data_IF_008519909223
#
_entry.id   IF_008519909223
#
_cell.length_a   1.000
_cell.length_b   1.000
_cell.length_c   1.000
_cell.angle_alpha   90.00
_cell.angle_beta   90.00
_cell.angle_gamma   90.00
#
_symmetry.space_group_name_H-M   'P 1'
#
loop_
_entity.id
_entity.type
_entity.pdbx_description
1 polymer ?
#
# COMPACT_ATOMS: atom_id res chain seq x y z
N UNK A 1 -26.72 -30.96 -23.86
CA UNK A 1 -26.02 -29.64 -23.77
C UNK A 1 -25.96 -29.73 -22.43
N UNK A 2 -24.68 -29.44 -21.77
CA UNK A 2 -24.85 -29.79 -19.68
C UNK A 2 -23.52 -28.37 -19.53
N UNK A 3 -24.30 -27.25 -19.32
CA UNK A 3 -23.69 -26.10 -18.49
C UNK A 3 -23.28 -26.65 -17.12
N UNK A 4 -21.91 -27.24 -16.45
CA UNK A 4 -21.72 -26.99 -15.59
C UNK A 4 -21.66 -26.00 -15.14
N UNK A 5 -22.45 -24.86 -13.93
CA UNK A 5 -22.62 -24.24 -12.97
C UNK A 5 -21.51 -24.48 -12.35
N UNK A 6 -19.69 -23.72 -12.24
CA UNK A 6 -19.27 -23.57 -11.46
C UNK A 6 -19.66 -23.09 -10.76
N UNK A 7 -19.06 -23.31 -8.77
CA UNK A 7 -19.83 -22.28 -7.49
C UNK A 7 -18.77 -20.95 -7.97
N UNK A 8 -19.56 -19.68 -8.49
CA UNK A 8 -19.02 -18.83 -7.94
C UNK A 8 -19.19 -18.34 -7.11
N UNK A 9 -17.99 -18.98 -6.05
CA UNK A 9 -17.49 -18.24 -4.67
C UNK A 9 -17.96 -16.67 -4.46
N UNK A 10 -18.41 -16.11 -3.78
CA UNK A 10 -18.61 -14.62 -3.64
C UNK A 10 -19.21 -14.07 -2.42
N UNK A 11 -17.98 -13.05 -1.67
CA UNK A 11 -18.05 -12.77 -0.37
C UNK A 11 -18.60 -11.33 -1.12
N UNK A 12 -19.53 -11.07 0.38
CA UNK A 12 -20.06 -9.91 0.81
C UNK A 12 -20.00 -9.24 2.45
N UNK A 13 -19.49 -7.88 2.60
CA UNK A 13 -19.58 -7.42 3.20
C UNK A 13 -20.02 -5.62 3.60
N UNK A 14 -20.43 -5.50 4.62
CA UNK A 14 -21.25 -4.18 4.39
C UNK A 14 -21.23 -3.20 5.97
N UNK A 15 -21.07 -2.24 5.86
CA UNK A 15 -21.04 -1.08 7.06
C UNK A 15 -21.55 0.19 6.76
N UNK A 16 -21.85 0.70 7.54
CA UNK A 16 -22.85 2.29 7.67
C UNK A 16 -21.70 3.21 7.97
N UNK A 17 -21.36 4.11 6.93
CA UNK A 17 -20.39 4.67 7.43
C UNK A 17 -21.29 6.27 7.29
N UNK A 18 -20.77 6.88 8.66
CA UNK A 18 -21.41 8.21 9.12
C UNK A 18 -20.66 9.91 8.32
N UNK A 19 -20.74 9.72 7.39
CA UNK A 19 -19.91 10.25 6.13
C UNK A 19 -20.67 10.29 4.46
N UNK A 20 -21.10 11.79 4.00
CA UNK A 20 -21.50 11.85 2.90
C UNK A 20 -20.82 10.67 1.71
N UNK A 21 -21.88 10.51 0.84
CA UNK A 21 -21.45 9.29 -0.45
C UNK A 21 -20.32 9.96 -1.09
N UNK A 22 -20.49 11.16 -1.27
CA UNK A 22 -19.44 12.07 -2.01
C UNK A 22 -18.17 12.03 -1.70
N UNK A 23 -17.78 12.21 -0.17
CA UNK A 23 -16.75 11.93 0.24
C UNK A 23 -16.14 10.52 0.72
N UNK A 24 -16.91 9.11 0.30
CA UNK A 24 -16.51 8.01 0.46
C UNK A 24 -16.00 7.92 -0.80
N UNK A 25 -16.94 7.73 -1.97
CA UNK A 25 -16.63 7.78 -3.23
C UNK A 25 -15.29 8.10 -3.44
N UNK A 26 -14.90 9.62 -2.52
CA UNK A 26 -13.30 10.21 -2.75
C UNK A 26 -12.41 9.29 -2.17
N UNK A 27 -12.42 8.49 -1.58
CA UNK A 27 -11.55 7.77 -0.59
C UNK A 27 -11.63 6.20 -1.07
N UNK A 28 -12.76 6.04 -1.94
CA UNK A 28 -12.26 4.92 -2.97
C UNK A 28 -12.04 5.14 -4.52
N UNK A 29 -11.68 5.88 -4.89
CA UNK A 29 -11.44 6.59 -6.05
C UNK A 29 -9.82 7.56 -6.47
N UNK A 30 -9.50 8.08 -5.34
CA UNK A 30 -8.07 8.68 -5.10
C UNK A 30 -7.15 7.75 -4.20
N UNK A 31 -6.12 7.55 -5.20
CA UNK A 31 -5.02 6.51 -5.03
C UNK A 31 -4.71 7.03 -4.30
N UNK A 32 -4.03 7.93 -3.08
CA UNK A 32 -3.94 8.43 -1.90
C UNK A 32 -4.58 7.87 -0.81
N UNK A 33 -5.72 8.01 -1.15
CA UNK A 33 -6.81 8.14 -0.17
C UNK A 33 -6.88 6.61 0.41
N UNK A 34 -7.13 5.99 -0.82
CA UNK A 34 -7.61 4.65 -1.19
C UNK A 34 -6.45 3.94 -0.58
N UNK A 35 -5.15 3.89 -0.75
CA UNK A 35 -3.82 3.83 -0.23
C UNK A 35 -3.21 3.94 1.42
N UNK A 36 -4.22 4.34 1.91
CA UNK A 36 -4.28 4.84 3.30
C UNK A 36 -5.13 3.67 4.24
N UNK A 37 -5.93 2.70 3.24
CA UNK A 37 -7.45 1.80 3.97
C UNK A 37 -7.27 0.77 3.40
N UNK A 38 -7.09 0.65 2.23
CA UNK A 38 -6.71 -0.33 1.25
C UNK A 38 -5.77 -1.13 0.98
N UNK A 39 -4.62 -0.16 0.26
CA UNK A 39 -3.27 -0.53 -0.20
C UNK A 39 -3.04 0.17 -0.79
N UNK A 40 -1.36 0.53 -0.89
CA UNK A 40 -0.66 1.18 -1.69
C UNK A 40 -1.01 0.76 -3.25
N UNK A 41 -1.36 2.06 -4.28
CA UNK A 41 -1.56 1.84 -5.27
C UNK A 41 -1.37 3.22 -6.28
N UNK A 42 -1.58 2.88 -7.68
CA UNK A 42 -1.79 3.81 -8.81
C UNK A 42 -2.91 3.83 -9.46
N UNK A 43 -4.19 3.61 -8.79
CA UNK A 43 -5.51 3.53 -9.04
C UNK A 43 -6.06 5.02 -9.68
N UNK A 44 -6.44 4.73 -11.53
CA UNK A 44 -6.68 6.39 -12.36
C UNK A 44 -8.11 5.61 -12.15
N UNK A 45 -9.76 6.18 -11.64
CA UNK A 45 -10.71 5.54 -11.72
C UNK A 45 -11.30 5.84 -13.25
N UNK A 46 -10.90 5.51 -14.06
CA UNK A 46 -11.46 5.47 -15.71
C UNK A 46 -11.62 3.84 -16.24
N UNK A 47 -13.01 3.46 -16.46
CA UNK A 47 -12.67 2.60 -17.20
C UNK A 47 -12.19 1.98 -18.04
N UNK A 48 -11.43 0.94 -18.06
CA UNK A 48 -10.41 -0.28 -18.42
C UNK A 48 -8.59 0.26 -17.87
N UNK A 49 -8.54 1.63 -17.30
CA UNK A 49 -7.17 1.61 -17.00
C UNK A 49 -6.36 0.36 -16.06
N UNK A 50 -5.39 0.26 -16.57
CA UNK A 50 -4.40 -0.68 -15.47
C UNK A 50 -4.03 -0.23 -14.49
N UNK A 51 -3.93 -0.72 -13.49
CA UNK A 51 -3.14 -0.18 -11.54
C UNK A 51 -3.12 -1.56 -11.17
N UNK A 52 -1.82 -1.05 -10.62
CA UNK A 52 -0.80 -1.82 -9.16
C UNK A 52 -1.32 -1.82 -7.99
N UNK A 53 -1.85 -2.81 -7.10
CA UNK A 53 -2.21 -2.53 -5.48
C UNK A 53 -1.45 -3.80 -4.76
N UNK A 54 -0.92 -2.99 -3.77
CA UNK A 54 -0.30 -3.98 -3.14
C UNK A 54 -1.35 -3.66 -1.69
N UNK A 55 -1.88 -4.70 -1.01
CA UNK A 55 -2.72 -4.75 0.33
C UNK A 55 -2.45 -4.30 1.57
N UNK A 56 -2.71 -3.70 2.58
CA UNK A 56 -2.31 -3.62 3.47
C UNK A 56 -2.46 -4.73 4.68
N UNK A 57 -3.78 -5.38 4.82
CA UNK A 57 -4.07 -6.66 5.21
C UNK A 57 -4.65 -7.31 4.69
N UNK A 58 -4.75 -8.09 3.55
CA UNK A 58 -5.75 -9.17 2.73
C UNK A 58 -5.36 -10.61 2.92
N UNK A 59 -6.31 -11.70 3.70
CA UNK A 59 -5.92 -12.80 4.07
C UNK A 59 -5.76 -13.49 2.54
N UNK A 60 -4.74 -13.92 1.89
CA UNK A 60 -4.62 -14.80 0.54
C UNK A 60 -4.60 -14.22 -0.48
N UNK A 61 -3.78 -12.63 -0.08
CA UNK A 61 -3.11 -11.99 -1.29
C UNK A 61 -1.38 -11.82 -0.80
N UNK A 62 -0.82 -12.51 -1.73
CA UNK A 62 0.59 -12.26 -1.17
C UNK A 62 1.22 -11.44 -2.25
N UNK A 63 1.70 -9.78 -1.67
CA UNK A 63 2.30 -8.78 -2.21
C UNK A 63 1.37 -8.28 -3.69
N UNK A 64 1.84 -7.74 -4.81
CA UNK A 64 1.26 -6.90 -5.66
C UNK A 64 0.22 -7.89 -6.75
N UNK A 65 -0.73 -7.25 -6.14
CA UNK A 65 -2.11 -7.65 -7.24
C UNK A 65 -2.12 -6.52 -8.63
N UNK A 66 -2.20 -7.28 -9.79
CA UNK A 66 -2.16 -6.63 -10.92
C UNK A 66 -3.68 -6.09 -11.23
N UNK A 67 -3.81 -4.72 -11.25
CA UNK A 67 -5.30 -4.95 -11.69
C UNK A 67 -5.91 -4.60 -12.72
N UNK A 68 -6.99 -3.88 -13.39
CA UNK A 68 -7.63 -3.01 -13.50
C UNK A 68 -9.09 -2.63 -13.28
N UNK A 69 -9.19 -1.19 -13.91
CA UNK A 69 -10.71 -0.40 -13.62
C UNK A 69 -11.56 -1.33 -14.70
N UNK A 70 -12.87 -1.85 -13.83
CA UNK A 70 -13.97 -2.44 -14.98
C UNK A 70 -15.09 -1.36 -15.08
N UNK A 71 -15.19 -0.44 -14.52
CA UNK A 71 -16.93 0.11 -14.38
C UNK A 71 -16.47 1.12 -12.89
N UNK A 72 -16.74 2.36 -13.79
CA UNK A 72 -17.26 3.69 -12.83
C UNK A 72 -18.59 4.33 -12.99
N UNK A 73 -19.12 4.36 -11.88
CA UNK A 73 -20.51 5.30 -12.09
C UNK A 73 -20.23 6.01 -10.88
N UNK A 74 -20.29 7.10 -10.89
CA UNK A 74 -20.01 7.99 -9.89
C UNK A 74 -21.43 8.77 -9.29
N UNK A 75 -21.44 8.60 -8.10
CA UNK A 75 -21.10 8.24 -6.80
C UNK A 75 -20.95 6.87 -6.31
N UNK A 76 -21.81 5.95 -6.87
CA UNK A 76 -22.08 5.06 -6.43
C UNK A 76 -21.55 3.47 -6.79
N UNK A 77 -20.48 3.58 -7.56
CA UNK A 77 -20.49 2.06 -8.12
C UNK A 77 -19.16 2.51 -8.92
N UNK A 78 -17.93 1.14 -7.80
CA UNK A 78 -16.72 1.11 -8.45
C UNK A 78 -16.27 -0.36 -8.72
N UNK A 79 -16.31 -0.92 -9.64
CA UNK A 79 -15.59 -2.47 -9.81
C UNK A 79 -14.23 -2.44 -10.56
N UNK A 80 -13.68 -3.42 -9.66
CA UNK A 80 -12.37 -3.49 -10.16
C UNK A 80 -12.23 -5.14 -10.73
N UNK A 81 -11.12 -5.60 -11.60
CA UNK A 81 -10.90 -6.44 -11.87
C UNK A 81 -9.32 -6.67 -11.19
N UNK A 82 -8.95 -7.90 -10.55
CA UNK A 82 -7.51 -8.31 -9.69
C UNK A 82 -7.09 -9.46 -10.26
N UNK A 83 -6.06 -9.54 -10.47
CA UNK A 83 -5.55 -11.18 -10.70
C UNK A 83 -4.28 -11.42 -9.10
N UNK A 84 -4.66 -12.40 -8.80
CA UNK A 84 -4.15 -13.15 -7.47
C UNK A 84 -3.97 -14.52 -7.55
N UNK A 85 -3.14 -15.01 -7.87
CA UNK A 85 -2.09 -16.20 -8.00
C UNK A 85 -2.58 -16.77 -9.59
N UNK A 86 -3.09 -15.93 -9.94
CA UNK A 86 -2.93 -16.30 -11.66
C UNK A 86 -5.06 -16.28 -12.06
N UNK A 87 -5.61 -16.28 -10.95
CA UNK A 87 -7.03 -16.29 -10.71
C UNK A 87 -7.21 -15.01 -11.09
N UNK A 88 -8.84 -14.62 -11.44
CA UNK A 88 -9.31 -13.51 -12.09
C UNK A 88 -10.36 -13.14 -10.87
N UNK A 89 -10.27 -12.41 -10.19
CA UNK A 89 -11.28 -11.91 -8.84
C UNK A 89 -12.24 -10.31 -9.65
N UNK A 90 -13.22 -10.46 -9.28
CA UNK A 90 -13.62 -8.43 -9.40
C UNK A 90 -14.46 -8.79 -7.84
N UNK A 91 -13.96 -7.21 -7.71
CA UNK A 91 -14.32 -6.66 -6.79
C UNK A 91 -15.03 -4.94 -6.54
N UNK A 92 -16.12 -5.03 -6.46
CA UNK A 92 -17.14 -4.64 -6.52
C UNK A 92 -17.69 -3.85 -5.19
N UNK A 93 -17.54 -2.25 -5.34
CA UNK A 93 -17.81 -1.71 -3.76
C UNK A 93 -18.93 -0.64 -4.97
N UNK A 94 -19.99 -0.79 -4.05
CA UNK A 94 -21.85 -0.54 -3.96
C UNK A 94 -22.06 0.85 -3.30
N UNK A 95 -22.14 2.02 -3.44
CA UNK A 95 -22.57 2.83 -2.37
C UNK A 95 -23.81 3.49 -2.33
N UNK A 96 -24.95 4.09 -1.47
CA UNK A 96 -26.04 3.70 -0.96
C UNK A 96 -26.24 5.11 -0.08
N UNK A 97 -26.44 6.23 -0.61
CA UNK A 97 -26.74 7.34 0.30
C UNK A 97 -28.05 7.26 1.66
N UNK A 98 -27.70 7.35 2.86
CA UNK A 98 -28.43 7.05 3.77
C UNK A 98 -28.68 8.31 4.77
N UNK A 99 -30.31 8.17 5.78
CA UNK A 99 -30.34 9.08 6.39
C UNK A 99 -29.01 9.84 7.40
N UNK A 100 -28.36 8.75 7.71
CA UNK A 100 -27.23 8.99 8.43
C UNK A 100 -25.72 9.30 7.84
N UNK A 101 -25.34 8.74 6.66
CA UNK A 101 -24.35 9.14 5.62
C UNK A 101 -24.60 8.44 4.57
N UNK A 102 -24.00 6.98 4.50
CA UNK A 102 -23.52 6.42 3.67
C UNK A 102 -23.65 4.54 3.48
N UNK A 103 -23.99 3.76 3.25
CA UNK A 103 -24.34 2.60 3.04
C UNK A 103 -23.05 2.06 2.24
N UNK A 104 -22.05 1.31 2.63
CA UNK A 104 -20.91 0.57 1.62
C UNK A 104 -21.19 -0.88 1.38
N UNK A 105 -21.55 -1.02 0.03
CA UNK A 105 -21.47 -2.31 0.19
C UNK A 105 -20.02 -3.35 -0.50
N UNK A 106 -19.17 -3.91 0.12
CA UNK A 106 -18.01 -4.80 -0.52
C UNK A 106 -18.17 -5.67 -1.31
N UNK A 107 -18.40 -6.45 -2.35
CA UNK A 107 -18.06 -7.89 -3.10
C UNK A 107 -17.18 -8.32 -3.77
N UNK A 108 -17.04 -9.23 -3.42
CA UNK A 108 -15.92 -9.75 -3.94
C UNK A 108 -16.09 -11.94 -4.49
N UNK A 109 -16.11 -11.38 -6.02
CA UNK A 109 -16.78 -12.88 -7.01
C UNK A 109 -15.28 -13.39 -7.65
N UNK A 110 -14.93 -14.47 -7.59
CA UNK A 110 -14.00 -15.29 -8.08
C UNK A 110 -14.58 -15.93 -9.72
N UNK A 111 -14.02 -15.73 -10.47
CA UNK A 111 -14.30 -15.96 -11.53
C UNK A 111 -13.75 -17.25 -12.60
N UNK A 112 -12.78 -17.74 -11.97
CA UNK A 112 -12.25 -19.06 -12.79
C UNK A 112 -11.75 -19.73 -11.25
N UNK A 113 -12.23 -19.96 -9.87
CA UNK A 113 -11.36 -20.08 -9.11
C UNK A 113 -12.54 -20.98 -8.01
N UNK A 114 -12.18 -21.71 -7.09
CA UNK A 114 -13.10 -21.40 -6.00
C UNK A 114 -12.09 -21.53 -4.31
N UNK A 115 -12.60 -20.75 -3.68
CA UNK A 115 -12.11 -20.66 -2.55
C UNK A 115 -12.49 -21.71 -1.60
N UNK A 116 -12.24 -22.04 -0.56
CA UNK A 116 -12.70 -22.99 0.78
C UNK A 116 -13.56 -21.72 1.46
N UNK A 117 -14.64 -22.08 2.61
CA UNK A 117 -14.80 -21.76 3.24
C UNK A 117 -14.81 -20.58 4.72
N UNK A 118 -13.03 -21.40 4.87
CA UNK A 118 -12.25 -20.73 5.89
C UNK A 118 -11.54 -19.78 5.00
N UNK A 119 -11.28 -19.48 3.66
CA UNK A 119 -10.66 -18.49 3.05
C UNK A 119 -11.70 -17.34 2.52
N UNK A 120 -13.15 -18.23 2.49
CA UNK A 120 -14.28 -17.09 2.45
C UNK A 120 -14.76 -15.85 3.46
N UNK A 121 -14.65 -16.77 4.95
CA UNK A 121 -14.77 -16.47 6.34
C UNK A 121 -13.24 -15.34 6.76
N UNK A 122 -12.41 -15.68 6.30
CA UNK A 122 -11.06 -14.85 6.39
C UNK A 122 -11.07 -13.37 5.58
N UNK A 123 -11.42 -13.41 4.49
CA UNK A 123 -11.38 -12.73 3.97
C UNK A 123 -12.33 -11.52 3.81
N UNK A 124 -13.54 -12.19 4.24
CA UNK A 124 -15.08 -11.72 4.59
C UNK A 124 -14.72 -10.82 6.00
N UNK A 125 -14.02 -11.28 6.65
CA UNK A 125 -13.40 -10.80 8.54
C UNK A 125 -12.48 -9.45 8.26
N UNK A 126 -11.76 -9.74 7.01
CA UNK A 126 -10.62 -8.38 6.71
C UNK A 126 -11.22 -7.49 6.17
N UNK A 127 -12.44 -7.61 5.18
CA UNK A 127 -13.02 -6.53 5.11
C UNK A 127 -14.15 -5.94 5.65
N UNK A 128 -14.57 -6.70 6.41
CA UNK A 128 -15.05 -6.09 7.87
C UNK A 128 -13.94 -5.42 8.95
N UNK A 129 -12.84 -5.96 8.94
CA UNK A 129 -12.07 -4.73 9.64
C UNK A 129 -11.19 -3.46 8.70
N UNK A 130 -11.39 -3.79 7.45
CA UNK A 130 -10.86 -2.38 6.56
C UNK A 130 -11.95 -1.47 6.62
N UNK A 131 -13.09 -1.86 6.83
CA UNK A 131 -14.51 -1.02 6.35
C UNK A 131 -14.78 -0.67 8.28
N UNK A 132 -14.39 -1.45 9.25
CA UNK A 132 -14.87 -0.42 10.65
C UNK A 132 -13.68 0.36 11.32
N UNK A 133 -12.33 0.31 10.49
CA UNK A 133 -11.54 1.00 11.69
C UNK A 133 -10.50 1.85 10.73
N UNK A 134 -10.07 1.39 9.71
CA UNK A 134 -8.90 1.89 8.53
C UNK A 134 -10.30 3.36 7.35
N UNK A 135 -10.81 2.30 7.03
CA UNK A 135 -11.62 3.24 5.72
C UNK A 135 -12.59 4.61 6.86
N UNK A 136 -13.06 4.84 8.15
CA UNK A 136 -13.26 5.66 9.05
C UNK A 136 -12.53 6.24 9.34
N UNK A 137 -11.48 5.80 9.47
CA UNK A 137 -10.36 7.35 9.99
C UNK A 137 -9.70 8.03 9.44
N UNK A 138 -9.91 7.41 8.09
CA UNK A 138 -9.27 8.17 6.52
C UNK A 138 -10.62 9.48 6.07
N UNK A 139 -11.90 8.87 6.63
CA UNK A 139 -12.74 9.87 6.75
C UNK A 139 -13.21 10.50 7.45
N UNK A 140 -12.82 10.95 8.83
CA UNK A 140 -12.85 11.34 9.73
C UNK A 140 -11.78 12.40 9.32
N UNK A 141 -10.43 11.92 9.18
CA UNK A 141 -9.49 13.25 8.54
C UNK A 141 -9.93 13.96 7.50
N UNK A 142 -10.61 13.40 6.83
CA UNK A 142 -11.16 14.14 5.33
C UNK A 142 -12.11 14.98 6.16
N UNK A 143 -12.54 14.26 6.84
CA UNK A 143 -13.78 15.34 7.26
C UNK A 143 -13.34 16.88 8.34
N UNK A 144 -12.39 16.61 9.05
CA UNK A 144 -11.55 17.45 9.68
C UNK A 144 -10.75 18.45 8.82
N UNK A 145 -10.38 18.17 7.61
CA UNK A 145 -9.58 18.76 7.05
C UNK A 145 -10.69 19.84 6.30
N UNK A 146 -11.48 19.25 5.82
CA UNK A 146 -12.45 20.21 5.18
C UNK A 146 -13.14 21.35 6.48
N UNK A 147 -13.33 20.88 7.58
CA UNK A 147 -13.56 22.06 8.64
C UNK A 147 -12.54 23.05 8.65
N UNK A 148 -11.53 22.89 8.21
CA UNK A 148 -10.16 23.74 8.43
C UNK A 148 -10.36 24.80 7.35
N UNK A 149 -10.40 24.82 6.04
CA UNK A 149 -10.65 25.19 5.22
C UNK A 149 -11.72 26.13 5.17
N UNK A 150 -13.17 25.84 5.65
CA UNK A 150 -14.41 26.76 5.82
C UNK A 150 -14.22 27.94 6.57
N UNK A 151 -12.58 27.67 7.47
CA UNK A 151 -12.23 28.97 8.74
C UNK A 151 -11.81 30.29 7.98
N UNK A 152 -11.00 30.29 6.76
CA UNK A 152 -10.17 31.69 6.36
C UNK A 152 -11.56 32.03 5.04
N UNK A 153 -12.10 31.07 4.09
CA UNK A 153 -12.80 31.68 3.15
C UNK A 153 -14.36 32.44 3.44
N UNK A 154 -14.80 32.07 4.57
CA UNK A 154 -15.95 32.19 4.64
C UNK A 154 -15.78 33.64 5.49
N UNK A 155 -14.69 34.24 5.93
CA UNK A 155 -15.12 35.63 6.38
C UNK A 155 -14.74 36.83 5.27
N UNK A 156 -13.84 36.02 3.82
CA UNK A 156 -14.27 36.80 3.21
C UNK A 156 -15.76 37.64 1.64
N UNK A 157 -16.25 35.52 1.92
CA UNK A 157 -17.46 36.26 1.08
C UNK A 157 -18.48 36.49 1.66
N UNK A 158 -18.65 36.19 3.51
CA UNK A 158 -19.97 36.47 4.09
C UNK A 158 -19.90 38.33 4.15
N UNK A 159 -19.19 38.86 3.32
CA UNK A 159 -19.43 40.56 3.27
C UNK A 159 -19.90 41.17 2.54
N UNK A 160 -20.59 40.28 1.68
CA UNK A 160 -21.65 40.90 0.25
C UNK A 160 -22.67 40.73 0.28
N UNK A 161 -23.47 40.02 1.48
CA UNK A 161 -24.96 40.33 1.69
C UNK A 161 -25.52 40.48 3.26
N UNK A 162 -25.74 41.41 3.54
CA UNK A 162 -27.52 41.15 4.59
C UNK A 162 -27.13 41.83 6.11
N UNK A 163 -25.86 42.28 6.38
CA UNK A 163 -25.96 43.54 7.81
C UNK A 163 -26.37 44.86 7.18
N UNK A 164 -27.08 45.15 7.23
CA UNK A 164 -27.99 46.25 6.99
C UNK A 164 -28.71 46.83 8.17
N UNK A 165 -27.18 47.45 9.32
CA UNK A 165 -27.33 48.25 9.91
C UNK A 165 -25.98 48.87 10.65
N UNK A 166 -25.15 50.04 10.76
CA UNK A 166 -24.59 50.32 12.04
C UNK A 166 -22.78 50.58 11.75
N UNK A 167 -22.93 52.13 11.49
CA UNK A 167 -21.55 52.75 11.63
C UNK A 167 -20.61 52.04 12.95
N UNK A 168 -19.41 52.46 13.57
CA UNK A 168 -18.43 53.11 13.29
C UNK A 168 -18.31 54.45 13.74
N UNK A 169 -17.75 54.76 15.13
CA UNK A 169 -16.33 55.09 14.84
C UNK A 169 -15.50 54.73 16.01
N UNK A 170 -14.38 54.04 16.21
CA UNK A 170 -13.09 54.91 16.27
C UNK A 170 -12.97 56.24 17.24
N UNK A 171 -12.39 56.59 18.02
CA UNK A 171 -11.07 55.93 18.12
C UNK A 171 -10.24 55.84 19.43
N UNK A 172 -8.74 55.39 19.42
CA UNK A 172 -7.89 55.45 20.67
C UNK A 172 -6.97 55.19 19.98
N UNK A 173 -6.07 56.84 19.86
CA UNK A 173 -4.43 56.59 19.91
C UNK A 173 -3.66 57.68 21.21
N UNK A 174 -2.45 56.70 21.52
CA UNK A 174 -2.53 57.25 22.82
C UNK A 174 -1.60 58.84 23.35
N UNK A 175 -0.87 58.84 24.34
CA UNK A 175 -0.15 60.14 24.99
C UNK A 175 -1.40 61.43 25.80
N UNK A 176 -0.34 61.85 26.43
CA UNK A 176 -0.56 63.38 26.54
C UNK A 176 -1.81 63.95 27.51
N UNK A 177 -2.41 63.63 28.38
CA UNK A 177 -2.87 64.61 29.54
C UNK A 177 -2.94 63.80 30.82
N UNK A 178 -2.20 63.69 31.85
CA UNK A 178 -2.31 63.38 33.35
C UNK A 178 -3.45 64.83 33.61
N UNK A 179 -4.67 64.64 34.25
CA UNK A 179 -5.32 64.80 35.54
C UNK A 179 -6.93 65.50 35.47
N UNK A 180 -7.98 63.83 36.39
CA UNK A 180 -8.89 64.95 36.65
C UNK A 180 -9.99 64.82 35.96
N UNK A 181 -11.64 63.94 36.42
CA UNK A 181 -11.57 63.32 36.84
C UNK A 181 -13.48 63.34 36.61
N UNK A 182 -13.97 62.07 36.42
CA UNK A 182 -15.53 61.77 36.54
C UNK A 182 -16.69 62.01 36.17
N UNK A 183 -17.36 60.93 35.30
CA UNK A 183 -18.35 61.25 34.35
C UNK A 183 -18.96 62.11 33.46
N UNK A 184 -20.17 61.80 32.46
CA UNK A 184 -20.60 60.56 32.78
C UNK A 184 -22.15 60.16 31.83
N UNK A 185 -22.51 59.42 30.95
CA UNK A 185 -23.39 59.14 30.62
C UNK A 185 -24.92 60.00 29.50
N UNK A 186 -24.84 59.14 28.69
CA UNK A 186 -26.26 59.70 27.78
C UNK A 186 -26.23 60.74 26.66
N UNK A 187 -26.39 61.38 25.87
CA UNK A 187 -27.34 60.44 24.26
C UNK A 187 -28.67 61.37 24.31
N UNK A 188 -29.26 60.96 23.33
CA UNK A 188 -28.98 60.85 21.56
C UNK A 188 -29.81 62.33 20.70
N UNK A 189 -29.61 62.00 19.18
CA UNK A 189 -29.50 60.94 18.26
C UNK A 189 -29.76 61.95 16.79
N UNK A 190 -30.52 61.70 15.22
CA UNK A 190 -31.13 62.07 14.65
C UNK A 190 -30.43 63.75 13.71
N UNK A 191 -30.50 63.58 12.82
CA UNK A 191 -31.03 62.63 11.05
C UNK A 191 -30.26 63.19 10.32
N UNK A 192 -29.96 62.58 8.50
CA UNK A 192 -30.46 62.07 7.35
C UNK A 192 -29.56 63.95 6.73
N UNK A 193 -28.99 63.25 5.39
CA UNK A 193 -28.39 64.58 4.81
C UNK A 193 -27.56 64.35 3.28
N UNK A 194 -28.60 63.36 1.94
CA UNK A 194 -28.18 62.93 0.57
C UNK A 194 -27.20 63.81 0.06
N UNK A 195 -26.06 63.07 -0.75
CA UNK A 195 -25.89 62.43 -2.04
C UNK A 195 -25.76 63.16 -3.31
N UNK A 196 -25.00 62.70 -4.17
CA UNK A 196 -25.04 63.21 -5.58
C UNK A 196 -24.24 61.85 -6.12
N UNK A 197 -23.87 62.64 -7.71
CA UNK A 197 -24.02 61.08 -8.98
C UNK A 197 -23.08 61.62 -9.82
N UNK A 198 -22.56 60.84 -10.50
CA UNK A 198 -22.04 60.96 -12.14
C UNK A 198 -20.37 60.87 -12.30
N UNK A 199 -19.45 60.19 -12.82
CA UNK A 199 -19.89 59.07 -14.14
C UNK A 199 -19.63 58.78 -15.20
N UNK A 200 -18.65 57.96 -16.13
CA UNK A 200 -18.56 57.35 -17.07
C UNK A 200 -17.22 58.08 -17.59
N UNK A 201 -16.59 58.07 -18.76
CA UNK A 201 -16.54 56.57 -19.90
C UNK A 201 -15.12 55.59 -18.97
N UNK A 202 -14.67 54.77 -20.37
CA UNK A 202 -14.29 54.73 -22.17
C UNK A 202 -13.88 52.86 -22.08
N UNK A 203 -14.12 52.67 -23.18
CA UNK A 203 -13.67 51.12 -24.02
C UNK A 203 -13.32 51.38 -24.88
N UNK A 204 -12.69 50.50 -26.30
CA UNK A 204 -11.33 49.53 -26.45
C UNK A 204 -10.71 49.69 -27.65
N UNK A 205 -9.79 49.33 -28.14
CA UNK A 205 -9.39 48.48 -29.47
C UNK A 205 -8.59 47.36 -29.76
N UNK A 206 -9.31 46.39 -30.33
CA UNK A 206 -8.34 45.59 -30.94
C UNK A 206 -9.07 45.00 -32.52
N UNK A 207 -7.85 44.53 -33.58
CA UNK A 207 -8.38 44.30 -34.66
C UNK A 207 -7.56 43.03 -35.19
N UNK A 208 -8.49 42.22 -36.14
CA UNK A 208 -8.26 40.70 -36.26
C UNK A 208 -7.82 40.80 -38.29
N UNK A 209 -7.01 39.87 -39.00
CA UNK A 209 -6.97 39.89 -40.55
C UNK A 209 -5.86 38.74 -40.38
N UNK A 210 -5.83 38.02 -40.93
CA UNK A 210 -6.96 37.43 -42.80
C UNK A 210 -6.68 35.86 -42.32
N UNK A 211 -7.64 35.43 -43.49
CA UNK A 211 -7.83 33.74 -43.88
C UNK A 211 -7.60 33.33 -44.95
N UNK A 212 -7.80 31.97 -45.44
CA UNK A 212 -8.06 31.29 -46.80
C UNK A 212 -6.85 30.45 -46.58
N UNK A 213 -7.07 29.33 -47.42
CA UNK A 213 -7.84 28.20 -47.79
C UNK A 213 -7.59 26.92 -47.56
N UNK A 214 -8.44 25.87 -48.10
CA UNK A 214 -8.75 24.05 -48.66
C UNK A 214 -8.63 24.11 -50.45
N UNK A 215 -7.99 23.77 -50.43
CA UNK A 215 -8.50 22.46 -51.48
C UNK A 215 -8.29 20.62 -50.86
N UNK A 216 -9.46 19.69 -50.69
CA UNK A 216 -8.98 18.14 -50.84
C UNK A 216 -9.18 17.70 -51.95
N UNK A 217 -8.64 16.61 -52.24
CA UNK A 217 -8.14 15.25 -53.10
C UNK A 217 -7.04 14.38 -52.46
N UNK A 218 -7.82 12.44 -52.80
CA UNK A 218 -6.93 11.92 -52.91
C UNK A 218 -7.02 10.60 -52.46
N UNK A 219 -7.83 9.97 -53.17
CA UNK A 219 -7.95 8.31 -52.72
C UNK A 219 -7.32 7.73 -53.66
N UNK A 220 -7.23 6.31 -53.43
CA UNK A 220 -7.80 5.24 -54.27
C UNK A 220 -7.89 3.92 -53.70
N UNK A 221 -8.86 3.67 -54.31
CA UNK A 221 -9.54 2.43 -53.91
C UNK A 221 -9.32 0.93 -54.63
N UNK A 222 -8.81 0.08 -54.82
CA UNK A 222 -8.92 -1.46 -55.58
C UNK A 222 -9.35 -2.26 -55.36
N UNK A 223 -10.19 -3.01 -55.58
CA UNK A 223 -11.23 -3.95 -55.50
C UNK A 223 -10.52 -5.32 -55.58
N UNK A 224 -11.06 -6.43 -55.08
CA UNK A 224 -10.18 -7.73 -54.96
C UNK A 224 -10.90 -8.90 -54.15
N UNK A 225 -12.24 -9.09 -55.02
CA UNK A 225 -13.08 -10.13 -54.63
C UNK A 225 -12.84 -11.65 -54.33
N UNK A 226 -12.43 -12.64 -53.84
CA UNK A 226 -12.43 -13.77 -53.94
C UNK A 226 -12.98 -15.11 -53.29
N UNK A 227 -13.97 -15.51 -53.11
CA UNK A 227 -15.14 -16.23 -52.06
C UNK A 227 -14.09 -17.76 -52.42
N UNK A 228 -14.03 -18.48 -51.22
CA UNK A 228 -13.64 -19.98 -50.94
C UNK A 228 -13.97 -20.29 -49.92
N UNK A 229 -14.97 -21.47 -49.90
CA UNK A 229 -14.99 -22.36 -48.47
C UNK A 229 -14.01 -23.74 -48.37
N UNK A 230 -14.18 -23.73 -47.17
CA UNK A 230 -13.30 -25.16 -46.15
C UNK A 230 -13.30 -26.55 -46.71
N UNK A 231 -12.53 -27.21 -46.85
CA UNK A 231 -12.14 -28.65 -46.24
C UNK A 231 -11.48 -28.92 -45.12
N UNK A 232 -12.48 -29.72 -44.70
CA UNK A 232 -11.77 -30.92 -43.82
C UNK A 232 -11.52 -32.23 -44.79
N UNK A 233 -10.70 -32.90 -44.59
CA UNK A 233 -11.19 -34.94 -44.24
C UNK A 233 -10.89 -34.95 -42.81
N UNK A 234 -12.27 -35.83 -42.23
CA UNK A 234 -12.05 -37.17 -42.14
C UNK A 234 -11.65 -38.11 -42.74
N UNK A 235 -11.60 -39.23 -42.58
CA UNK A 235 -11.61 -40.43 -41.77
C UNK A 235 -10.61 -41.19 -41.67
N UNK A 236 -10.29 -42.11 -40.84
CA UNK A 236 -10.94 -43.58 -40.42
C UNK A 236 -9.71 -43.78 -39.30
N UNK A 237 -10.81 -44.71 -38.12
CA UNK A 237 -10.84 -45.94 -38.45
C UNK A 237 -9.31 -46.94 -37.96
N UNK A 238 -9.85 -48.42 -37.27
CA UNK A 238 -10.82 -48.75 -36.13
C UNK A 238 -10.18 -49.58 -34.99
N UNK A 239 -10.50 -49.33 -33.80
CA UNK A 239 -10.91 -50.34 -32.98
C UNK A 239 -10.91 -51.84 -32.67
N UNK A 240 -10.81 -52.18 -31.52
CA UNK A 240 -11.04 -53.49 -31.87
C UNK A 240 -9.94 -55.04 -31.94
N UNK A 241 -9.11 -55.29 -30.66
CA UNK A 241 -9.29 -56.72 -29.90
C UNK A 241 -8.11 -57.95 -30.56
N UNK A 242 -7.65 -58.41 -29.51
CA UNK A 242 -7.77 -59.88 -29.35
C UNK A 242 -6.51 -60.72 -29.78
N UNK A 243 -6.05 -61.30 -28.19
CA UNK A 243 -5.36 -62.71 -27.81
C UNK A 243 -4.51 -63.23 -28.93
N UNK A 244 -3.61 -63.70 -28.17
CA UNK A 244 -2.43 -65.14 -28.40
C UNK A 244 -1.42 -65.08 -29.50
N UNK A 245 -0.10 -65.83 -29.57
CA UNK A 245 0.58 -66.27 -28.41
C UNK A 245 1.91 -66.13 -28.78
N UNK A 246 2.90 -66.58 -28.57
CA UNK A 246 3.20 -67.50 -27.22
C UNK A 246 5.07 -67.17 -27.05
N UNK A 247 5.48 -67.52 -25.63
CA UNK A 247 6.78 -68.25 -25.44
C UNK A 247 7.58 -67.23 -25.01
N UNK A 248 7.75 -66.67 -24.26
CA UNK A 248 9.04 -66.14 -23.18
C UNK A 248 10.44 -66.92 -23.54
N UNK A 249 12.07 -66.97 -22.39
CA UNK A 249 12.20 -65.64 -22.03
C UNK A 249 13.36 -65.18 -21.60
N UNK A 250 13.61 -64.00 -21.27
CA UNK A 250 14.66 -63.52 -20.07
C UNK A 250 14.83 -62.79 -18.87
N UNK A 251 15.24 -62.99 -17.99
CA UNK A 251 15.25 -61.85 -16.88
C UNK A 251 16.40 -60.84 -16.48
N UNK A 252 16.52 -59.78 -16.05
CA UNK A 252 16.99 -59.17 -15.07
C UNK A 252 16.75 -57.93 -14.51
N UNK A 253 16.62 -57.75 -13.25
CA UNK A 253 16.37 -56.20 -13.09
C UNK A 253 16.74 -56.34 -11.41
N UNK A 254 18.01 -55.41 -11.49
CA UNK A 254 18.45 -54.78 -10.03
C UNK A 254 18.67 -52.98 -9.97
N UNK A 255 18.03 -52.32 -9.34
CA UNK A 255 18.52 -52.44 -7.67
C UNK A 255 20.05 -51.50 -7.81
N UNK A 256 20.12 -50.47 -7.37
CA UNK A 256 20.11 -49.55 -5.83
C UNK A 256 20.45 -49.95 -4.57
N UNK A 257 20.89 -48.84 -4.14
CA UNK A 257 21.12 -48.88 -2.30
C UNK A 257 22.64 -49.28 -1.96
N UNK A 258 23.53 -48.74 -1.58
CA UNK A 258 24.40 -50.08 -0.44
C UNK A 258 24.83 -48.65 0.63
N UNK A 259 24.71 -48.49 1.73
CA UNK A 259 25.82 -48.20 2.97
C UNK A 259 26.46 -49.40 3.83
N UNK A 260 27.20 -49.09 4.04
CA UNK A 260 28.12 -49.52 5.50
C UNK A 260 28.28 -50.75 5.77
N UNK A 261 28.87 -51.77 6.03
CA UNK A 261 29.33 -51.80 7.85
C UNK A 261 30.55 -52.42 7.76
N UNK A 262 31.23 -52.33 8.76
CA UNK A 262 32.86 -52.57 9.61
C UNK A 262 32.78 -54.38 9.54
N UNK A 263 34.07 -54.94 10.25
CA UNK A 263 35.77 -54.68 10.32
C UNK A 263 36.66 -55.66 9.71
N UNK A 264 37.96 -55.25 10.15
CA UNK A 264 38.94 -55.89 11.38
C UNK A 264 40.18 -56.49 10.10
N UNK A 265 41.61 -56.12 10.64
CA UNK A 265 42.68 -56.83 11.00
C UNK A 265 43.61 -57.14 9.44
N UNK A 266 44.68 -57.03 9.45
CA UNK A 266 46.40 -57.38 8.96
C UNK A 266 47.15 -56.49 8.32
N UNK A 267 48.06 -56.02 9.82
CA UNK A 267 49.57 -55.24 8.64
C UNK A 267 50.34 -56.49 8.69
N UNK A 268 51.18 -55.90 8.38
CA UNK A 268 52.15 -54.63 8.36
C UNK A 268 53.57 -54.54 7.46
N UNK A 269 54.28 -53.40 7.25
CA UNK A 269 55.44 -52.75 7.05
C UNK A 269 55.04 -51.61 5.60
N UNK A 270 55.98 -50.99 5.63
CA UNK A 270 57.42 -50.47 6.73
C UNK A 270 57.75 -48.61 6.58
N UNK A 271 57.67 -48.33 7.60
CA UNK A 271 57.95 -46.49 7.70
C UNK A 271 59.26 -46.13 7.35
N UNK A 272 58.95 -44.79 6.83
CA UNK A 272 59.99 -44.04 7.48
C UNK A 272 59.73 -43.15 7.88
N UNK A 273 61.00 -42.40 9.04
CA UNK A 273 60.45 -41.92 10.27
C UNK A 273 60.14 -40.52 10.53
N UNK A 274 59.63 -39.90 11.51
CA UNK A 274 59.54 -38.50 12.43
C UNK A 274 59.95 -37.17 11.10
N UNK A 275 58.99 -36.34 10.54
CA UNK A 275 58.83 -34.96 11.20
C UNK A 275 57.79 -34.97 11.82
N UNK A 276 57.62 -34.52 13.31
CA UNK A 276 56.73 -34.20 13.74
C UNK A 276 55.55 -32.92 13.11
N UNK A 277 54.48 -32.66 12.33
CA UNK A 277 53.17 -31.67 12.71
C UNK A 277 53.58 -30.83 14.41
N UNK A 278 53.54 -29.68 13.89
CA UNK A 278 53.56 -29.30 15.56
C UNK A 278 52.14 -29.46 16.14
N UNK A 279 51.78 -29.16 17.81
CA UNK A 279 51.41 -29.69 18.02
C UNK A 279 49.90 -28.49 17.56
N UNK A 280 49.44 -29.49 17.08
CA UNK A 280 47.97 -28.84 15.88
C UNK A 280 46.99 -27.76 17.16
N UNK A 281 47.51 -26.52 16.35
CA UNK A 281 46.49 -25.64 17.27
C UNK A 281 45.22 -25.73 17.70
N UNK A 282 44.91 -25.91 19.03
CA UNK A 282 43.34 -25.86 19.60
C UNK A 282 42.68 -25.13 18.70
N UNK A 283 41.21 -25.45 17.78
CA UNK A 283 40.69 -25.09 17.25
C UNK A 283 40.08 -23.91 17.59
N UNK A 284 39.90 -23.13 17.18
CA UNK A 284 39.20 -21.32 17.56
C UNK A 284 38.23 -21.59 18.37
N UNK A 285 37.86 -21.31 19.60
CA UNK A 285 36.65 -21.18 20.25
C UNK A 285 35.74 -20.86 19.65
N UNK A 286 34.34 -21.70 19.78
CA UNK A 286 33.29 -21.61 18.51
C UNK A 286 32.97 -20.04 19.17
N UNK A 287 32.73 -19.07 18.23
CA UNK A 287 31.84 -17.84 18.73
C UNK A 287 30.72 -17.37 17.64
N UNK A 288 29.72 -16.76 18.53
CA UNK A 288 28.99 -15.69 17.74
C UNK A 288 29.31 -14.72 16.59
N UNK A 289 29.19 -15.28 15.22
CA UNK A 289 29.68 -13.75 14.10
C UNK A 289 28.10 -13.21 13.66
N UNK A 290 28.23 -12.06 14.22
CA UNK A 290 26.46 -11.10 14.10
C UNK A 290 26.60 -10.14 13.49
N UNK A 291 26.36 -10.46 12.01
CA UNK A 291 25.76 -9.03 11.09
C UNK A 291 24.50 -8.58 11.17
N UNK A 292 24.26 -7.62 10.41
CA UNK A 292 22.95 -7.21 10.21
C UNK A 292 22.93 -6.08 8.95
N UNK A 293 21.49 -6.32 8.42
CA UNK A 293 21.32 -5.39 7.20
C UNK A 293 20.17 -4.76 7.69
N UNK A 294 19.83 -3.49 7.16
CA UNK A 294 18.71 -2.98 7.23
C UNK A 294 18.50 -2.91 5.70
N UNK A 295 16.87 -2.37 5.59
CA UNK A 295 15.92 -2.21 5.04
C UNK A 295 14.79 -1.60 4.89
N UNK A 296 14.48 -0.34 4.15
CA UNK A 296 13.21 0.45 4.59
C UNK A 296 11.90 -0.36 3.63
N UNK A 297 11.40 -0.94 4.58
CA UNK A 297 9.90 -1.59 4.37
C UNK A 297 9.04 -0.14 3.62
N UNK A 298 8.76 0.54 4.44
CA UNK A 298 7.73 1.48 3.80
C UNK A 298 8.30 3.04 3.94
N UNK A 299 8.01 4.16 3.35
CA UNK A 299 7.77 5.32 4.07
C UNK A 299 6.28 5.97 3.84
N UNK A 300 6.52 6.61 4.78
CA UNK A 300 4.79 7.07 5.45
C UNK A 300 4.91 8.99 5.75
N UNK A 301 3.71 9.28 5.28
CA UNK A 301 3.79 10.58 5.10
C UNK A 301 4.71 11.28 6.91
N UNK A 302 4.46 11.23 7.64
CA UNK A 302 4.91 11.53 8.81
C UNK A 302 5.84 10.38 9.62
N UNK A 303 6.75 9.51 8.88
CA UNK A 303 7.08 8.40 9.34
C UNK A 303 8.15 7.24 8.07
N UNK A 304 8.65 6.28 8.84
CA UNK A 304 8.94 4.98 8.04
C UNK A 304 9.03 3.89 8.88
N UNK A 305 8.58 2.55 8.33
CA UNK A 305 9.10 1.39 9.01
C UNK A 305 9.92 1.03 8.18
N UNK A 306 11.51 0.58 9.21
CA UNK A 306 13.16 0.05 9.12
C UNK A 306 12.09 -1.53 9.53
N UNK A 307 13.27 -2.38 8.39
CA UNK A 307 13.04 -3.70 9.21
C UNK A 307 14.91 -4.04 9.34
N UNK A 308 15.20 -5.13 10.05
CA UNK A 308 16.29 -4.95 10.25
C UNK A 308 16.13 -6.66 10.34
N UNK A 309 17.62 -7.60 9.63
CA UNK A 309 17.61 -8.71 9.24
C UNK A 309 18.95 -8.97 9.98
N UNK A 310 18.99 -9.94 11.76
CA UNK A 310 20.20 -10.14 12.46
C UNK A 310 20.51 -11.48 11.73
N UNK A 311 21.78 -11.17 11.09
CA UNK A 311 22.55 -12.96 10.87
C UNK A 311 23.58 -13.31 11.85
N UNK A 312 23.49 -14.75 11.95
CA UNK A 312 24.81 -15.20 12.76
C UNK A 312 25.34 -16.21 11.72
N UNK A 313 26.47 -15.55 11.31
CA UNK A 313 27.13 -16.37 10.81
C UNK A 313 28.55 -17.30 11.18
N UNK A 314 28.45 -17.02 12.58
CA UNK A 314 29.13 -17.58 13.42
C UNK A 314 28.89 -18.98 13.53
N UNK A 315 30.09 -19.91 14.37
CA UNK A 315 29.97 -21.49 14.40
C UNK A 315 29.70 -21.48 15.77
N UNK A 316 29.20 -20.78 16.75
CA UNK A 316 28.40 -20.86 18.25
C UNK A 316 27.05 -20.12 18.24
N UNK A 317 25.93 -20.27 19.46
CA UNK A 317 25.18 -19.59 19.29
C UNK A 317 24.98 -18.38 20.22
N UNK A 318 24.56 -17.11 19.09
CA UNK A 318 24.39 -15.70 20.26
C UNK A 318 23.38 -15.72 20.89
N UNK A 319 23.40 -15.24 22.41
CA UNK A 319 22.76 -15.61 23.90
C UNK A 319 21.41 -14.49 23.67
N UNK A 320 21.60 -13.56 23.26
CA UNK A 320 21.03 -11.92 23.05
C UNK A 320 21.83 -11.55 21.45
N UNK A 321 21.25 -10.44 21.18
CA UNK A 321 21.85 -9.66 20.32
C UNK A 321 21.30 -8.16 20.26
N UNK A 322 22.27 -7.16 20.27
CA UNK A 322 22.34 -5.47 20.15
C UNK A 322 22.36 -5.02 18.95
N UNK A 323 21.22 -4.23 18.55
CA UNK A 323 21.28 -3.76 17.64
C UNK A 323 20.97 -2.04 18.12
N UNK A 324 22.07 -1.26 17.48
CA UNK A 324 21.54 0.52 18.03
C UNK A 324 21.72 1.07 16.77
N UNK A 325 20.74 2.21 16.84
CA UNK A 325 19.89 3.20 15.46
C UNK A 325 20.37 4.22 15.84
N UNK A 326 20.82 5.42 15.10
CA UNK A 326 20.37 6.69 15.54
C UNK A 326 19.69 7.42 14.35
N UNK A 327 18.51 7.74 15.05
CA UNK A 327 17.40 8.83 14.21
C UNK A 327 18.15 9.68 13.96
N UNK A 328 17.36 10.29 13.42
CA UNK A 328 17.70 11.84 13.27
C UNK A 328 16.72 13.24 14.01
N UNK A 329 16.98 14.22 14.10
CA UNK A 329 16.54 15.32 14.64
C UNK A 329 15.66 14.86 15.58
N UNK A 330 14.06 14.74 16.03
CA UNK A 330 13.11 15.23 17.08
C UNK A 330 12.10 13.64 17.10
N UNK A 331 13.06 12.29 15.94
CA UNK A 331 12.19 11.05 15.83
C UNK A 331 12.06 10.29 17.13
N UNK A 332 10.77 9.44 16.89
CA UNK A 332 10.55 8.71 18.16
C UNK A 332 10.19 7.23 17.64
N UNK A 333 10.41 6.57 18.03
CA UNK A 333 10.00 4.98 17.97
C UNK A 333 8.53 4.81 18.36
N UNK A 334 7.47 4.29 17.14
CA UNK A 334 6.26 4.60 17.71
C UNK A 334 5.75 2.81 17.94
N UNK A 335 6.42 1.78 17.35
CA UNK A 335 6.30 0.31 17.46
C UNK A 335 7.33 -0.34 17.16
N UNK A 336 7.48 -1.52 17.54
CA UNK A 336 8.53 -2.35 17.47
C UNK A 336 7.81 -3.82 17.44
N UNK A 337 8.22 -4.40 16.74
CA UNK A 337 7.78 -6.28 16.35
C UNK A 337 9.13 -6.95 16.12
N UNK A 338 9.13 -8.09 16.85
CA UNK A 338 10.61 -8.95 16.85
C UNK A 338 11.49 -8.39 17.82
N UNK A 339 11.53 -7.53 18.57
CA UNK A 339 12.24 -7.01 19.39
C UNK A 339 11.74 -6.03 20.51
N UNK A 340 12.62 -5.98 21.91
CA UNK A 340 12.92 -5.39 22.62
C UNK A 340 13.31 -3.85 22.73
N UNK A 341 12.85 -2.52 22.76
CA UNK A 341 13.42 -1.53 22.85
C UNK A 341 13.82 -0.70 23.91
N UNK A 342 14.58 0.53 23.64
CA UNK A 342 14.93 1.92 24.55
C UNK A 342 15.46 2.97 23.80
N UNK A 343 14.84 4.05 23.96
CA UNK A 343 14.87 5.27 23.52
C UNK A 343 15.56 6.12 24.22
N UNK A 344 16.95 7.19 24.44
CA UNK A 344 17.41 7.97 24.74
C UNK A 344 17.53 9.13 23.67
N UNK A 345 17.02 9.81 23.77
CA UNK A 345 16.93 10.89 22.85
C UNK A 345 17.26 10.43 21.64
N UNK A 346 17.78 10.76 20.18
CA UNK A 346 18.39 10.26 18.92
C UNK A 346 18.59 8.79 19.10
N UNK A 347 19.39 8.49 20.25
CA UNK A 347 19.59 6.74 20.03
C UNK A 347 18.20 5.62 20.87
N UNK A 348 18.17 4.77 19.54
CA UNK A 348 17.50 3.89 20.21
C UNK A 348 17.94 2.60 19.85
N UNK A 349 17.95 1.46 20.97
CA UNK A 349 18.89 0.27 21.04
C UNK A 349 17.80 -0.64 20.97
N UNK A 350 17.62 -1.56 20.20
CA UNK A 350 16.91 -2.53 20.00
C UNK A 350 17.45 -3.95 20.62
N UNK A 351 17.12 -4.74 21.03
CA UNK A 351 17.80 -6.02 22.00
C UNK A 351 17.12 -7.13 22.15
N UNK A 352 17.28 -8.68 21.40
CA UNK A 352 16.80 -9.55 20.95
C UNK A 352 17.10 -10.62 21.59
N UNK A 353 16.22 -11.84 21.35
CA UNK A 353 16.59 -13.21 21.90
C UNK A 353 17.52 -14.17 20.87
N UNK A 354 18.13 -15.37 21.91
CA UNK A 354 19.82 -16.15 21.23
C UNK A 354 19.15 -16.59 20.20
N UNK A 355 20.24 -16.27 18.61
CA UNK A 355 19.91 -17.12 17.74
C UNK A 355 21.18 -18.17 17.42
N UNK A 356 20.78 -19.03 16.99
CA UNK A 356 21.73 -20.17 16.07
C UNK A 356 22.89 -19.99 15.23
N UNK A 357 23.78 -20.88 15.77
CA UNK A 357 24.36 -20.67 14.50
C UNK A 357 23.95 -21.10 13.12
N UNK A 358 24.35 -19.97 12.13
CA UNK A 358 24.02 -19.89 10.63
C UNK A 358 22.28 -19.78 10.52
N UNK A 359 21.98 -19.26 11.95
CA UNK A 359 20.46 -18.33 11.71
C UNK A 359 20.04 -16.93 11.56
N UNK A 360 18.70 -16.49 11.30
CA UNK A 360 18.47 -15.11 11.32
C UNK A 360 17.50 -14.70 12.52
N UNK A 361 17.44 -13.91 12.37
CA UNK A 361 16.69 -13.00 13.35
C UNK A 361 15.99 -11.89 12.58
N UNK A 362 14.94 -11.41 12.45
CA UNK A 362 14.17 -10.53 11.91
C UNK A 362 13.18 -9.66 13.09
N UNK A 363 13.35 -7.77 12.64
CA UNK A 363 12.59 -7.62 13.52
C UNK A 363 12.35 -5.97 12.34
N UNK A 364 10.42 -5.61 13.01
CA UNK A 364 10.58 -3.78 12.04
C UNK A 364 10.23 -3.49 13.24
N UNK A 365 10.32 -1.93 12.90
CA UNK A 365 10.19 -0.73 13.95
C UNK A 365 9.85 0.18 13.26
N UNK A 366 8.94 0.47 13.53
CA UNK A 366 7.83 1.94 13.16
C UNK A 366 8.65 3.24 13.53
N UNK A 367 8.98 4.21 12.96
CA UNK A 367 9.87 5.79 13.49
C UNK A 367 8.43 6.93 13.03
N UNK A 368 7.85 7.93 13.84
CA UNK A 368 7.19 9.10 14.01
C UNK A 368 8.47 9.72 13.64
N UNK A 369 8.65 10.26 12.66
CA UNK A 369 9.86 11.15 11.85
C UNK A 369 9.05 12.61 11.32
N UNK A 370 9.90 13.99 11.18
CA UNK A 370 9.55 15.07 10.01
C UNK A 370 9.52 13.87 8.69
N UNK A 371 8.80 14.83 7.38
CA UNK A 371 8.78 14.61 6.28
C UNK A 371 9.63 14.34 5.54
N UNK A 372 11.06 14.98 6.19
CA UNK A 372 12.51 14.60 5.17
C UNK A 372 13.41 13.93 5.93
N UNK A 373 12.87 12.95 7.23
CA UNK A 373 13.81 12.60 8.13
C UNK A 373 13.43 10.83 7.44
N UNK A 374 13.66 10.52 6.23
CA UNK A 374 12.74 8.92 5.77
C UNK A 374 13.72 8.08 5.89
N UNK A 375 14.83 7.84 6.74
CA UNK A 375 15.89 6.94 7.52
C UNK A 375 16.47 7.45 8.52
N UNK A 376 17.22 6.30 8.69
CA UNK A 376 18.27 6.39 10.74
C UNK A 376 19.69 7.18 9.92
N UNK A 377 19.93 8.01 10.57
CA UNK A 377 21.58 8.47 10.75
C UNK A 377 22.80 7.47 10.63
N UNK A 378 22.06 6.56 11.32
CA UNK A 378 23.30 5.15 11.43
C UNK A 378 22.89 3.66 12.06
N UNK A 379 22.94 2.74 11.64
CA UNK A 379 22.93 1.47 11.92
C UNK A 379 23.80 1.02 12.47
N UNK A 380 23.94 0.35 13.75
CA UNK A 380 25.14 -0.75 14.04
C UNK A 380 24.68 -2.02 15.03
N UNK A 381 25.76 -3.32 15.05
CA UNK A 381 25.50 -4.14 15.18
C UNK A 381 26.82 -4.75 16.52
N UNK A 382 26.79 -4.31 17.19
CA UNK A 382 27.76 -3.70 17.92
C UNK A 382 28.73 -2.91 17.07
N UNK A 383 29.84 -3.18 16.94
CA UNK A 383 31.15 -2.42 16.45
C UNK A 383 30.66 -2.64 14.62
N UNK A 384 30.02 -2.83 14.37
CA UNK A 384 29.86 -3.49 12.69
C UNK A 384 28.71 -2.37 12.53
N UNK A 385 28.60 -1.70 11.58
CA UNK A 385 27.63 -1.23 10.58
C UNK A 385 26.67 -2.03 10.11
N UNK A 386 25.28 -1.50 9.91
CA UNK A 386 24.19 -2.37 8.83
C UNK A 386 24.92 -2.26 7.59
N UNK A 387 24.44 -3.50 7.15
CA UNK A 387 24.65 -3.06 5.36
C UNK A 387 23.16 -2.62 4.93
N UNK A 388 23.00 -2.05 3.74
CA UNK A 388 21.57 -1.40 3.13
C UNK A 388 21.43 -0.19 3.71
N UNK A 389 22.10 0.72 4.72
CA UNK A 389 21.38 2.07 5.00
C UNK A 389 22.46 3.12 4.04
#
# INVERSE_FOLDING_TARGET
>A
MGRYSHAVTDIRTEAELRHPVSRVWRALTDAQLLGQWLGATDLQPEAGAPFELTPIDLPGVEGEVNGAVVEVVEPQRLVLRWREDGVRVLVSFELIETEQGCLITVRQSGTDGHWTSEQEEQRQQAYGQLLSGPLPAVLDWLAFREVDFTSETAEADGAAAGAAQGAVTANRDPEQRRRRLVGGLIGTAIVVGAAMVVGALIRPTADPTTAAAIPPSGAPASDGSATGGPPSPAVSGAASSSRSGTSAPSATTTASASPSTTPSAGTPSTQPATANPPAGAAAPPAQPNLDARYTRASSELLGYTGEIVVTNSGNAKATQWVVTVVLDGGATVADVSGARYDQKGRTVTFTGDSVAAGATARFRFQVNAALSERQPQSCRIGDRPCSGL
#
